data_IF_282425416503
#
_entry.id   IF_282425416503
#
_cell.length_a   1.000
_cell.length_b   1.000
_cell.length_c   1.000
_cell.angle_alpha   90.00
_cell.angle_beta   90.00
_cell.angle_gamma   90.00
#
_symmetry.space_group_name_H-M   'P 1'
#
loop_
_entity.id
_entity.type
_entity.pdbx_description
1 polymer ?
#
# COMPACT_ATOMS: atom_id res chain seq x y z
N UNK A 1 9.96 6.02 12.90
CA UNK A 1 8.66 6.16 11.97
C UNK A 1 7.06 6.42 13.32
N UNK A 2 6.32 7.72 13.34
CA UNK A 2 4.69 7.03 13.89
C UNK A 2 4.06 6.56 12.89
N UNK A 3 3.72 5.24 13.51
CA UNK A 3 2.38 4.38 13.03
C UNK A 3 1.13 4.74 12.59
N UNK A 4 0.63 6.18 13.31
CA UNK A 4 -0.22 6.76 13.41
C UNK A 4 -0.51 7.23 11.65
N UNK A 5 0.88 7.98 11.60
CA UNK A 5 1.29 8.87 10.01
C UNK A 5 0.80 8.15 8.98
N UNK A 6 1.13 6.44 8.92
CA UNK A 6 1.75 5.16 8.19
C UNK A 6 -0.30 5.02 7.50
N UNK A 7 -0.83 5.30 8.74
CA UNK A 7 -2.37 4.23 8.68
C UNK A 7 -2.82 5.86 7.63
N UNK A 8 -2.76 7.40 8.15
CA UNK A 8 -3.28 7.94 7.74
C UNK A 8 -3.13 8.30 6.49
N UNK A 9 -1.70 8.05 5.65
CA UNK A 9 -1.62 8.09 4.38
C UNK A 9 -2.24 6.97 3.43
N UNK A 10 -2.58 5.67 4.23
CA UNK A 10 -3.29 4.69 3.92
C UNK A 10 -5.03 4.92 3.92
N UNK A 11 -5.14 5.26 4.37
CA UNK A 11 -6.61 5.98 4.77
C UNK A 11 -6.79 7.28 3.28
N UNK A 12 -6.14 8.36 3.45
CA UNK A 12 -6.11 9.23 2.35
C UNK A 12 -6.09 8.50 0.71
N UNK A 13 -5.52 7.46 0.64
CA UNK A 13 -5.39 6.79 -1.03
C UNK A 13 -6.69 6.11 -0.71
N UNK A 14 -7.12 5.24 -0.28
CA UNK A 14 -8.57 4.54 -0.27
C UNK A 14 -9.92 5.73 -0.29
N UNK A 15 -9.28 7.05 0.35
CA UNK A 15 -10.58 7.89 0.15
C UNK A 15 -10.03 9.21 -1.05
N UNK A 16 -9.01 8.64 -2.08
CA UNK A 16 -8.55 9.39 -3.40
C UNK A 16 -8.46 10.76 -2.82
N UNK A 17 -7.95 10.78 -1.70
CA UNK A 17 -7.01 12.20 -2.01
C UNK A 17 -5.71 12.27 -2.25
N UNK A 18 -5.33 11.22 -1.93
CA UNK A 18 -4.26 11.16 -3.07
C UNK A 18 -3.84 9.98 -3.86
N UNK A 19 -2.84 10.40 -5.03
CA UNK A 19 -2.89 8.94 -5.98
C UNK A 19 -1.57 8.18 -5.78
N UNK A 20 -1.53 6.51 -6.29
CA UNK A 20 -0.50 6.14 -6.16
C UNK A 20 0.78 6.56 -5.93
N UNK A 21 1.33 7.23 -7.03
CA UNK A 21 2.83 8.00 -7.06
C UNK A 21 2.86 8.76 -5.74
N UNK A 22 1.85 9.62 -5.54
CA UNK A 22 2.22 9.96 -4.08
C UNK A 22 2.02 8.92 -2.81
N UNK A 23 1.20 8.13 -2.61
CA UNK A 23 1.32 7.39 -1.84
C UNK A 23 2.93 6.40 -2.30
N UNK A 24 3.31 6.52 -3.03
CA UNK A 24 4.87 5.92 -2.85
C UNK A 24 5.98 6.55 -2.20
N UNK A 25 5.25 8.05 -2.57
CA UNK A 25 6.36 8.84 -1.89
C UNK A 25 6.41 9.16 -0.54
N UNK A 26 5.46 9.03 0.22
CA UNK A 26 4.78 9.65 1.62
C UNK A 26 4.93 8.51 2.14
N UNK A 27 4.80 6.69 1.56
CA UNK A 27 4.43 5.34 2.40
C UNK A 27 5.42 4.72 1.91
N UNK A 28 5.63 4.27 0.62
CA UNK A 28 6.42 3.36 0.31
C UNK A 28 7.97 3.52 0.44
N UNK A 29 8.54 4.81 -0.09
CA UNK A 29 9.94 4.86 -0.30
C UNK A 29 10.91 4.96 1.24
N UNK A 30 9.58 6.03 2.19
CA UNK A 30 10.04 6.04 3.63
C UNK A 30 9.96 5.05 4.65
N UNK A 31 9.30 3.73 4.40
CA UNK A 31 8.78 2.60 5.05
C UNK A 31 10.22 1.67 4.46
N UNK A 32 10.70 1.92 3.09
CA UNK A 32 11.45 1.09 2.66
C UNK A 32 12.92 1.45 2.76
N UNK A 33 13.38 2.49 2.79
CA UNK A 33 14.49 3.38 2.66
C UNK A 33 15.11 3.29 4.68
N UNK A 34 13.91 2.94 5.64
CA UNK A 34 14.44 2.71 7.01
C UNK A 34 15.43 1.26 6.82
N UNK A 35 16.59 1.74 6.82
CA UNK A 35 16.93 0.00 6.51
C UNK A 35 16.77 -0.44 8.09
N UNK A 36 15.65 -0.52 8.96
CA UNK A 36 15.23 -1.42 10.01
C UNK A 36 14.70 -2.27 9.69
N UNK A 37 15.37 -3.23 8.78
CA UNK A 37 15.42 -5.04 8.57
C UNK A 37 14.71 -5.91 9.82
N UNK A 38 14.70 -5.37 11.42
CA UNK A 38 14.55 -6.25 12.21
C UNK A 38 12.86 -6.32 12.82
N UNK A 39 11.83 -5.04 12.72
CA UNK A 39 10.91 -5.31 13.63
C UNK A 39 9.51 -4.88 12.73
N UNK A 40 9.74 -4.90 11.51
CA UNK A 40 8.39 -4.25 10.63
C UNK A 40 7.26 -5.06 11.22
N UNK A 41 5.67 -4.41 11.06
CA UNK A 41 4.84 -5.05 11.35
C UNK A 41 4.44 -5.57 10.25
N UNK A 42 4.12 -6.63 9.99
CA UNK A 42 3.57 -8.08 8.80
C UNK A 42 2.72 -7.15 8.19
N UNK A 43 2.27 -6.44 8.52
CA UNK A 43 1.33 -5.75 7.71
C UNK A 43 1.55 -4.53 6.68
N UNK A 44 2.07 -3.87 6.96
CA UNK A 44 2.83 -2.76 6.10
C UNK A 44 3.88 -3.29 5.10
N UNK A 45 4.35 -4.44 5.63
CA UNK A 45 5.49 -4.75 4.57
C UNK A 45 3.93 -5.59 3.57
N UNK A 46 3.51 -6.49 4.22
CA UNK A 46 2.90 -7.38 2.84
C UNK A 46 1.83 -5.56 2.00
N UNK A 47 1.93 -4.82 2.25
CA UNK A 47 0.97 -3.73 1.94
C UNK A 47 1.91 -3.34 0.63
N UNK A 48 3.09 -2.64 1.35
CA UNK A 48 4.63 -3.00 0.40
C UNK A 48 4.49 -3.37 -0.87
N UNK A 49 4.85 -5.20 -0.30
CA UNK A 49 4.68 -6.14 -1.34
C UNK A 49 3.82 -5.96 -2.53
N UNK A 50 2.39 -5.92 -1.90
CA UNK A 50 1.06 -5.25 -3.34
C UNK A 50 1.03 -4.22 -3.33
N UNK A 51 1.80 -3.32 -3.12
CA UNK A 51 2.28 -2.06 -4.12
C UNK A 51 2.84 -2.46 -5.51
N UNK A 52 3.74 -3.93 -5.01
CA UNK A 52 5.06 -3.39 -6.04
C UNK A 52 4.39 -4.15 -7.42
N UNK A 53 3.29 -5.03 -7.32
CA UNK A 53 2.22 -5.53 -7.84
C UNK A 53 1.00 -4.36 -8.47
N UNK A 54 1.14 -3.13 -8.19
CA UNK A 54 0.21 -2.49 -8.79
C UNK A 54 0.51 -1.45 -9.71
N UNK A 55 -0.37 -0.95 -11.03
CA UNK A 55 -0.01 -0.70 -11.86
C UNK A 55 -1.45 0.33 -12.33
N UNK A 56 -1.46 1.47 -12.89
CA UNK A 56 -2.34 2.40 -13.56
C UNK A 56 -2.83 1.55 -14.97
N UNK A 57 -2.06 1.12 -15.60
CA UNK A 57 -2.11 0.67 -16.85
C UNK A 57 -1.80 -0.85 -16.58
N UNK A 58 -2.82 -1.84 -17.00
CA UNK A 58 -2.49 -3.52 -17.06
C UNK A 58 -1.68 -3.82 -18.43
N UNK A 59 -2.30 -2.69 -19.72
CA UNK A 59 -1.96 -3.34 -21.11
C UNK A 59 -0.69 -3.66 -21.13
N UNK A 60 0.72 -3.66 -20.41
CA UNK A 60 1.45 -4.21 -20.12
C UNK A 60 2.33 -5.30 -19.36
N UNK A 61 1.04 -5.39 -18.92
CA UNK A 61 1.76 -6.59 -17.06
C UNK A 61 0.58 -7.62 -17.10
N UNK A 62 0.56 -8.14 -16.12
CA UNK A 62 -0.06 -10.20 -17.04
C UNK A 62 -0.66 -9.89 -15.25
N UNK A 63 -2.25 -10.22 -15.40
CA UNK A 63 -2.72 -10.56 -13.98
C UNK A 63 -2.61 -11.94 -13.18
N UNK A 64 -1.87 -12.73 -14.63
CA UNK A 64 -1.49 -13.83 -13.68
C UNK A 64 -0.35 -14.05 -12.68
N UNK A 65 0.51 -13.06 -13.29
CA UNK A 65 1.47 -12.69 -12.65
C UNK A 65 1.46 -12.01 -10.89
N UNK A 66 -0.11 -11.67 -10.80
CA UNK A 66 -0.39 -10.88 -9.50
C UNK A 66 -0.55 -9.62 -10.18
N UNK A 67 -0.32 -9.11 -11.02
CA UNK A 67 -1.13 -7.86 -11.27
C UNK A 67 -1.87 -7.11 -11.23
N UNK A 68 -2.24 -5.77 -10.54
CA UNK A 68 -3.17 -5.54 -10.58
C UNK A 68 -3.77 -3.68 -10.69
N UNK A 69 -4.76 -3.33 -10.88
CA UNK A 69 -5.17 -2.04 -11.45
C UNK A 69 -5.08 -1.10 -10.03
N UNK A 70 -4.51 0.05 -9.83
CA UNK A 70 -4.74 0.67 -8.81
C UNK A 70 -5.95 1.09 -8.06
N UNK A 71 -6.92 0.97 -8.94
CA UNK A 71 -8.36 1.15 -8.33
C UNK A 71 -8.92 -0.25 -7.62
N UNK A 72 -8.25 -1.37 -7.50
CA UNK A 72 -8.62 -2.96 -7.67
C UNK A 72 -7.54 -2.83 -6.17
N UNK A 73 -6.31 -1.90 -6.46
CA UNK A 73 -5.58 -2.16 -4.86
C UNK A 73 -6.19 -1.84 -4.08
N UNK A 74 -7.02 0.07 -4.10
CA UNK A 74 -7.59 0.27 -3.31
C UNK A 74 -8.79 -0.27 -2.35
N UNK A 75 -9.69 -1.39 -3.44
CA UNK A 75 -10.73 -2.19 -2.50
C UNK A 75 -9.95 -3.19 -1.97
N UNK A 76 -8.44 -4.02 -1.94
CA UNK A 76 -7.80 -4.80 -1.70
C UNK A 76 -6.82 -4.25 -0.15
N UNK A 77 -7.05 -3.17 0.03
CA UNK A 77 -5.78 -1.94 0.73
C UNK A 77 -6.98 -2.20 1.94
N UNK A 78 -8.58 -1.72 1.39
CA UNK A 78 -9.18 -1.07 2.32
C UNK A 78 -10.01 -2.27 3.05
N UNK A 79 -10.27 -3.42 2.33
CA UNK A 79 -10.55 -4.85 3.15
C UNK A 79 -9.21 -5.28 3.74
N UNK A 80 -8.49 -5.14 3.67
CA UNK A 80 -7.02 -5.89 3.76
C UNK A 80 -7.02 -5.07 5.42
N UNK A 81 -6.87 -3.87 5.69
CA UNK A 81 -6.90 -2.60 6.54
C UNK A 81 -8.09 -2.87 8.02
N UNK A 82 -9.29 -3.54 7.87
CA UNK A 82 -10.49 -4.07 8.25
C UNK A 82 -9.91 -5.44 8.91
N UNK A 83 -9.66 -6.12 8.01
CA UNK A 83 -8.83 -7.69 8.39
C UNK A 83 -7.88 -7.56 9.62
N UNK A 84 -6.96 -6.93 9.02
CA UNK A 84 -5.83 -7.34 10.18
C UNK A 84 -5.92 -6.49 11.54
N UNK A 85 -7.40 -5.64 11.57
CA UNK A 85 -7.95 -4.72 13.01
C UNK A 85 -7.34 -3.71 12.98
N UNK A 86 -6.19 -2.89 11.55
CA UNK A 86 -5.89 -1.75 11.86
C UNK A 86 -7.14 -0.85 11.70
N UNK A 87 -8.33 -0.91 10.88
CA UNK A 87 -9.28 -0.01 10.64
C UNK A 87 -10.53 -0.87 11.45
N UNK A 88 -11.20 0.09 11.26
CA UNK A 88 -13.08 -0.40 12.27
C UNK A 88 -13.56 0.33 11.25
#
# INVERSE_FOLDING_TARGET
MNYESHIQKLESFISKEISIDELTELFYFPFMDDEIESQFDNNFSEICEKMDFTDENLDTKSRKDGWIETDEFRVWLNDYLIKSGIRN
#
